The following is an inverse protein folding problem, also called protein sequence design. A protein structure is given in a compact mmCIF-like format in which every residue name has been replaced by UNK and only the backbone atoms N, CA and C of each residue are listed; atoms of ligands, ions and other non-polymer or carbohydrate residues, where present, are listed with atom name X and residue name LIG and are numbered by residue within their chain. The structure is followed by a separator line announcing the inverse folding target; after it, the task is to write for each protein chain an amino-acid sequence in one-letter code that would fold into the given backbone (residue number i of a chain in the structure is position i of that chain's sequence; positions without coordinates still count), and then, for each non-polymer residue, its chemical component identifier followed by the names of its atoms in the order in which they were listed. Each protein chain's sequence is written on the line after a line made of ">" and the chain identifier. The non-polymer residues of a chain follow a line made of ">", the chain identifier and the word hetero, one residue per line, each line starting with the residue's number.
data_IF_317803709564
#
_entry.id   IF_317803709564
#
_cell.length_a   1.000
_cell.length_b   1.000
_cell.length_c   1.000
_cell.angle_alpha   90.00
_cell.angle_beta   90.00
_cell.angle_gamma   90.00
#
_symmetry.space_group_name_H-M   'P 1'
#
loop_
_entity.id
_entity.type
_entity.pdbx_description
1 polymer ?
#
# COMPACT_ATOMS: atom_id res chain seq x y z
N UNK A 1 -18.62 1.37 6.85
CA UNK A 1 -17.27 0.40 7.78
C UNK A 1 -17.02 1.27 9.56
N UNK A 2 -16.80 0.73 10.58
CA UNK A 2 -16.41 1.25 12.18
C UNK A 2 -15.25 1.04 12.05
N UNK A 3 -14.29 1.38 11.86
CA UNK A 3 -12.40 1.09 12.09
C UNK A 3 -12.52 1.13 13.97
N UNK A 4 -11.95 -0.13 14.38
CA UNK A 4 -11.42 0.10 16.09
C UNK A 4 -10.70 1.34 15.84
N UNK A 5 -10.95 1.53 17.53
CA UNK A 5 -10.16 2.73 17.98
C UNK A 5 -8.44 2.88 18.33
N UNK A 6 -8.18 1.28 18.09
CA UNK A 6 -6.66 1.07 17.93
C UNK A 6 -6.07 1.22 16.86
N UNK A 7 -7.24 1.07 15.66
CA UNK A 7 -6.80 1.35 13.82
C UNK A 7 -6.63 2.96 13.85
N UNK A 8 -7.56 3.66 14.38
CA UNK A 8 -7.46 4.98 14.62
C UNK A 8 -6.46 5.57 14.66
N UNK A 9 -6.34 4.99 16.01
CA UNK A 9 -5.09 5.76 16.83
C UNK A 9 -3.47 5.45 15.97
N UNK A 10 -3.32 4.28 15.55
CA UNK A 10 -2.35 3.78 14.17
C UNK A 10 -2.01 5.18 13.27
N UNK A 11 -3.06 5.07 12.46
CA UNK A 11 -3.54 5.86 11.36
C UNK A 11 -3.36 7.04 11.67
N UNK A 12 -3.86 7.87 13.02
CA UNK A 12 -3.27 9.16 13.33
C UNK A 12 -1.89 9.32 13.39
N UNK A 13 -1.11 7.89 14.09
CA UNK A 13 0.56 8.08 14.11
C UNK A 13 0.66 7.80 12.78
N UNK A 14 0.69 7.45 11.61
CA UNK A 14 1.12 7.29 10.60
C UNK A 14 0.97 8.58 10.08
N UNK A 15 -0.11 8.92 10.16
CA UNK A 15 -0.70 10.57 9.45
C UNK A 15 0.66 11.61 10.01
N UNK A 16 0.75 11.38 10.96
CA UNK A 16 1.59 12.48 11.65
C UNK A 16 2.89 12.17 11.86
N UNK A 17 3.50 10.88 11.67
CA UNK A 17 4.80 10.59 11.31
C UNK A 17 4.93 11.21 9.59
N UNK A 18 4.37 11.02 8.77
CA UNK A 18 4.31 11.72 7.23
C UNK A 18 3.73 13.22 6.91
N UNK A 19 3.64 13.78 8.19
CA UNK A 19 3.18 15.19 7.89
C UNK A 19 2.00 15.26 7.40
N UNK A 20 1.14 14.49 7.52
CA UNK A 20 -0.52 14.34 6.86
C UNK A 20 -0.29 13.98 5.29
N UNK A 21 1.00 13.94 4.63
CA UNK A 21 1.15 13.29 3.94
C UNK A 21 0.15 11.82 2.69
N UNK A 22 -0.36 11.21 3.64
CA UNK A 22 -1.26 10.05 3.08
C UNK A 22 -2.17 10.42 2.56
N UNK A 23 -2.51 9.80 1.17
CA UNK A 23 -3.43 10.60 0.06
C UNK A 23 -4.91 9.68 0.33
N UNK A 24 -4.76 8.63 0.61
CA UNK A 24 -6.23 7.69 0.81
C UNK A 24 -6.40 7.24 2.12
N UNK A 25 -6.74 7.95 3.06
CA UNK A 25 -6.56 7.70 4.32
C UNK A 25 -7.69 6.64 4.69
N UNK A 26 -8.63 6.44 3.99
CA UNK A 26 -9.52 6.03 3.93
C UNK A 26 -9.31 4.36 3.93
N UNK A 27 -8.87 4.33 2.70
CA UNK A 27 -8.33 3.09 1.94
C UNK A 27 -6.91 2.43 2.92
N UNK A 28 -5.95 2.86 3.21
CA UNK A 28 -5.41 2.27 4.39
C UNK A 28 -5.40 1.90 5.72
N UNK A 29 -6.93 2.94 5.72
CA UNK A 29 -7.57 2.10 7.16
C UNK A 29 -8.15 1.25 7.25
N UNK A 30 -8.87 0.74 6.09
CA UNK A 30 -9.83 -0.38 5.65
C UNK A 30 -8.64 -1.39 5.53
N UNK A 31 -7.83 -1.22 5.07
CA UNK A 31 -6.70 -2.52 4.83
C UNK A 31 -5.55 -2.79 6.18
N UNK A 32 -5.50 -1.88 6.70
CA UNK A 32 -4.99 -2.03 7.93
C UNK A 32 -5.81 -2.89 8.92
N UNK A 33 -7.45 -2.22 9.32
CA UNK A 33 -8.27 -2.86 10.22
C UNK A 33 -8.28 -4.46 9.53
N UNK A 34 -8.75 -4.63 8.21
CA UNK A 34 -8.52 -6.01 8.04
C UNK A 34 -7.50 -6.94 8.47
N UNK A 35 -6.25 -6.60 8.16
CA UNK A 35 -4.89 -7.19 8.14
C UNK A 35 -5.02 -7.51 9.56
N UNK A 36 -5.24 -6.54 10.13
CA UNK A 36 -5.04 -6.83 12.02
C UNK A 36 -6.06 -7.97 12.28
N UNK A 37 -6.95 -8.17 11.46
CA UNK A 37 -8.21 -9.07 12.25
C UNK A 37 -8.03 -10.13 11.46
N UNK A 38 -7.49 -10.66 10.38
CA UNK A 38 -7.22 -11.88 9.32
C UNK A 38 -6.13 -12.54 9.89
N UNK A 39 -5.15 -12.29 10.50
CA UNK A 39 -3.46 -12.68 11.29
C UNK A 39 -2.64 -12.80 9.58
N UNK A 40 -3.08 -11.83 8.68
CA UNK A 40 -2.39 -12.12 7.54
C UNK A 40 -1.29 -10.90 7.82
N UNK A 41 -0.81 -10.05 8.89
CA UNK A 41 0.75 -9.53 9.07
C UNK A 41 1.23 -9.41 8.19
N UNK A 42 2.12 -10.90 8.26
CA UNK A 42 2.89 -10.78 7.32
C UNK A 42 3.07 -10.64 5.49
N UNK A 43 1.73 -11.02 5.12
CA UNK A 43 1.80 -10.88 3.93
C UNK A 43 1.34 -9.43 3.50
N UNK A 44 0.75 -8.48 4.76
CA UNK A 44 0.81 -7.19 4.72
C UNK A 44 1.85 -6.38 4.68
N UNK A 45 3.26 -7.25 5.00
CA UNK A 45 4.53 -6.92 5.51
C UNK A 45 5.51 -6.34 4.36
N UNK A 46 4.99 -7.57 3.59
CA UNK A 46 5.25 -8.12 2.09
C UNK A 46 5.12 -7.03 1.26
N UNK A 47 3.88 -6.74 1.47
CA UNK A 47 3.41 -5.80 0.25
C UNK A 47 3.82 -4.42 0.24
N UNK A 48 3.88 -4.16 2.08
CA UNK A 48 4.24 -2.66 2.22
C UNK A 48 5.58 -2.26 1.24
N UNK A 49 6.71 -3.72 1.78
CA UNK A 49 8.01 -3.85 0.94
C UNK A 49 8.27 -3.89 -0.64
N UNK A 50 7.24 -4.43 -0.82
CA UNK A 50 6.76 -4.03 -2.55
C UNK A 50 6.59 -2.94 -2.92
N UNK A 51 5.68 -2.10 -2.35
CA UNK A 51 5.53 -0.58 -2.28
C UNK A 51 6.11 -0.11 -2.53
N UNK A 52 7.24 0.32 -1.43
CA UNK A 52 8.86 1.07 -1.21
C UNK A 52 9.68 0.75 -2.49
N UNK A 53 9.21 -0.68 -2.79
CA UNK A 53 10.33 -1.32 -3.84
C UNK A 53 9.82 -0.05 -5.76
N UNK A 54 8.51 -0.21 -5.55
CA UNK A 54 8.06 0.40 -6.71
C UNK A 54 8.01 1.85 -6.95
N UNK A 55 8.18 2.13 -5.41
CA UNK A 55 8.01 3.93 -5.31
C UNK A 55 9.07 4.50 -5.79
N UNK A 56 10.16 3.41 -5.46
CA UNK A 56 11.69 3.61 -6.15
C UNK A 56 11.86 3.60 -7.62
N UNK A 57 11.30 2.98 -8.25
CA UNK A 57 11.03 2.89 -9.46
C UNK A 57 10.36 4.30 -9.88
N UNK A 58 9.36 4.77 -9.66
CA UNK A 58 8.48 5.83 -9.59
C UNK A 58 9.48 7.12 -9.90
N UNK A 59 10.19 7.16 -8.82
CA UNK A 59 10.97 8.18 -8.62
C UNK A 59 11.81 8.28 -9.56
N UNK A 60 12.96 7.38 -10.33
CA UNK A 60 13.68 7.34 -11.33
C UNK A 60 12.87 7.68 -12.69
N UNK A 61 11.57 7.74 -12.60
CA UNK A 61 10.98 7.91 -13.91
C UNK A 61 10.66 9.53 -13.78
N UNK A 62 10.49 9.58 -12.95
CA UNK A 62 10.40 11.22 -12.71
C UNK A 62 11.85 12.37 -12.45
N UNK A 63 12.27 11.41 -12.69
CA UNK A 63 13.92 12.01 -12.36
C UNK A 63 14.26 12.41 -13.87
N UNK A 64 14.08 13.71 -14.61
CA UNK A 64 14.44 14.20 -15.89
C UNK A 64 16.10 13.97 -16.10
N UNK A 65 17.34 13.96 -15.05
CA UNK A 65 18.31 13.28 -15.25
C UNK A 65 19.23 12.79 -15.63
N UNK A 66 18.15 11.51 -15.76
CA UNK A 66 18.12 9.87 -16.52
C UNK A 66 18.09 9.93 -17.55
N UNK A 67 18.97 9.32 -18.11
CA UNK A 67 18.99 8.60 -19.48
C UNK A 67 17.65 7.93 -19.95
N UNK A 68 16.83 8.22 -21.35
CA UNK A 68 15.89 7.78 -21.86
C UNK A 68 15.80 5.84 -21.69
N UNK A 69 17.31 5.62 -21.81
CA UNK A 69 17.71 4.12 -22.08
C UNK A 69 17.77 3.23 -20.31
N UNK A 70 17.81 4.36 -19.63
CA UNK A 70 17.87 3.86 -18.30
C UNK A 70 16.02 3.41 -17.90
N UNK A 71 15.51 4.71 -18.27
CA UNK A 71 13.84 4.53 -18.46
C UNK A 71 13.12 3.82 -18.88
N UNK A 72 13.34 3.37 -20.02
CA UNK A 72 13.03 2.38 -20.67
C UNK A 72 13.35 0.64 -19.92
N UNK A 73 14.55 0.32 -19.54
CA UNK A 73 14.99 -0.27 -18.77
C UNK A 73 14.27 -1.27 -17.63
N UNK A 74 13.70 -0.15 -16.53
CA UNK A 74 13.12 0.27 -15.97
C UNK A 74 11.78 -0.45 -15.80
N UNK A 75 11.23 0.41 -16.63
CA UNK A 75 9.45 0.67 -17.73
C UNK A 75 8.86 -0.99 -17.08
N UNK A 76 10.22 -1.94 -18.46
CA UNK A 76 9.40 -3.21 -18.28
C UNK A 76 9.45 -3.90 -17.08
N UNK A 77 10.56 -3.73 -15.97
CA UNK A 77 10.71 -4.40 -14.96
C UNK A 77 9.79 -3.63 -13.98
N UNK A 78 9.64 -2.53 -13.63
CA UNK A 78 8.05 -1.90 -13.10
C UNK A 78 6.52 -2.22 -13.61
N UNK A 79 6.37 -2.49 -14.77
CA UNK A 79 5.38 -3.35 -15.08
C UNK A 79 5.39 -4.64 -14.82
N UNK A 80 6.68 -5.51 -14.38
CA UNK A 80 6.72 -6.94 -14.40
C UNK A 80 5.84 -6.97 -12.53
N UNK A 81 6.60 -5.99 -11.96
CA UNK A 81 6.74 -5.66 -10.15
C UNK A 81 5.24 -5.49 -9.96
N UNK A 82 4.62 -4.26 -10.52
CA UNK A 82 3.61 -3.64 -10.32
C UNK A 82 2.15 -4.77 -10.63
N UNK A 83 2.15 -5.56 -11.79
CA UNK A 83 1.44 -6.56 -11.76
C UNK A 83 1.45 -7.62 -10.93
N UNK A 84 3.03 -7.69 -10.12
CA UNK A 84 2.92 -9.06 -9.25
C UNK A 84 2.40 -8.56 -7.66
N UNK A 85 2.41 -7.01 -7.68
CA UNK A 85 1.89 -6.56 -6.52
C UNK A 85 0.33 -6.35 -6.11
N UNK A 86 -0.21 -5.91 -7.62
CA UNK A 86 -1.69 -6.09 -8.03
C UNK A 86 -1.96 -7.64 -7.37
N UNK A 87 -1.46 -8.35 -7.97
CA UNK A 87 -1.97 -10.11 -7.41
C UNK A 87 -1.57 -10.23 -6.19
N UNK A 88 -0.51 -9.79 -5.51
CA UNK A 88 -0.68 -10.10 -3.90
C UNK A 88 -1.49 -9.62 -3.42
N UNK A 89 -1.74 -8.46 -3.39
CA UNK A 89 -2.52 -7.50 -3.08
C UNK A 89 -4.18 -7.91 -3.50
N UNK A 90 -4.85 -8.08 -3.98
CA UNK A 90 -5.92 -9.37 -4.98
C UNK A 90 -5.57 -10.29 -3.83
N UNK A 91 -4.96 -10.90 -4.11
CA UNK A 91 -4.62 -12.40 -2.62
C UNK A 91 -4.77 -12.18 -1.04
N UNK A 92 -4.39 -10.68 -1.03
CA UNK A 92 -4.83 -10.17 0.73
C UNK A 92 -5.97 -10.22 0.87
N UNK A 93 -6.74 -9.51 0.02
CA UNK A 93 -8.24 -8.87 -0.09
C UNK A 93 -9.04 -10.28 0.25
N UNK A 94 -8.60 -11.31 -0.26
CA UNK A 94 -9.77 -12.63 -0.58
C UNK A 94 -10.05 -12.90 0.61
N UNK A 95 -9.13 -12.41 1.92
CA UNK A 95 -10.18 -12.78 3.39
C UNK A 95 -11.02 -11.84 4.19
N UNK A 96 -11.28 -10.70 3.20
CA UNK A 96 -11.68 -9.53 3.42
C UNK A 96 -13.42 -9.95 3.46
N UNK A 97 -13.96 -8.47 3.99
CA UNK A 97 -15.42 -8.84 4.00
C UNK A 97 -15.60 -9.03 2.99
N UNK A 98 -17.36 -9.01 2.65
CA UNK A 98 -17.64 -9.27 0.85
C UNK A 98 -17.71 -7.69 0.25
N UNK A 99 -17.93 -6.72 1.61
CA UNK A 99 -18.23 -5.30 0.99
C UNK A 99 -16.93 -4.94 1.01
N UNK A 100 -16.06 -5.45 2.00
CA UNK A 100 -13.97 -4.42 1.26
C UNK A 100 -14.07 -5.13 0.42
N UNK A 101 -14.00 -6.64 0.12
CA UNK A 101 -13.66 -7.02 -1.46
C UNK A 101 -14.15 -5.98 -2.79
N UNK A 102 -15.48 -5.66 -2.74
CA UNK A 102 -16.08 -5.48 -3.69
C UNK A 102 -15.46 -3.97 -3.88
N UNK A 103 -15.56 -3.22 -2.39
CA UNK A 103 -14.56 -1.87 -2.87
C UNK A 103 -13.30 -1.73 -3.31
N UNK A 104 -11.96 -2.67 -2.74
CA UNK A 104 -11.08 -2.78 -3.30
C UNK A 104 -11.21 -3.60 -4.69
N UNK A 105 -12.05 -4.24 -5.24
CA UNK A 105 -11.98 -4.65 -6.51
C UNK A 105 -12.16 -3.34 -7.72
N UNK A 106 -13.35 -2.62 -7.04
CA UNK A 106 -13.65 -1.77 -7.90
C UNK A 106 -13.06 -0.21 -7.87
N UNK A 107 -12.12 -0.15 -7.20
CA UNK A 107 -11.14 1.33 -7.05
C UNK A 107 -9.74 0.44 -7.81
N UNK A 108 -9.30 -0.43 -7.44
CA UNK A 108 -8.04 -0.71 -7.39
C UNK A 108 -7.72 -2.25 -8.74
N UNK A 109 -8.36 -2.99 -8.68
CA UNK A 109 -8.18 -4.32 -9.61
C UNK A 109 -8.93 -3.78 -10.90
N UNK A 110 -9.87 -3.13 -11.45
CA UNK A 110 -10.36 -3.20 -12.80
C UNK A 110 -8.69 -2.97 -13.69
N UNK A 111 -9.34 -2.98 -15.15
CA UNK A 111 -8.56 -2.90 -16.28
C UNK A 111 -8.76 -1.36 -16.49
N UNK A 112 -8.38 -0.56 -15.96
CA UNK A 112 -8.83 0.37 -15.77
C UNK A 112 -7.55 1.49 -15.94
N UNK A 113 -7.39 2.55 -16.48
CA UNK A 113 -6.37 4.13 -15.94
C UNK A 113 -6.23 4.29 -14.67
N UNK A 114 -7.56 4.44 -14.12
CA UNK A 114 -7.96 5.12 -12.85
C UNK A 114 -7.65 4.06 -12.01
N UNK A 115 -7.78 2.57 -11.95
CA UNK A 115 -7.40 1.66 -10.88
C UNK A 115 -5.88 1.39 -11.39
N UNK A 116 -5.06 1.91 -12.33
CA UNK A 116 -3.94 2.02 -12.23
C UNK A 116 -3.31 3.40 -11.39
N UNK A 117 -4.24 4.31 -11.83
CA UNK A 117 -3.70 5.38 -10.73
C UNK A 117 -3.43 5.23 -9.36
N UNK A 118 -4.79 4.86 -8.99
CA UNK A 118 -5.17 4.31 -7.73
C UNK A 118 -4.07 3.42 -7.12
N UNK A 119 -3.49 2.67 -7.37
CA UNK A 119 -2.39 1.68 -7.14
C UNK A 119 -1.58 2.64 -7.44
N UNK A 120 -1.05 3.54 -7.75
CA UNK A 120 -0.02 4.18 -7.91
C UNK A 120 -0.04 5.13 -6.42
N UNK A 121 -1.00 5.48 -6.59
CA UNK A 121 -1.04 6.34 -4.82
C UNK A 121 -0.60 5.27 -3.82
N UNK A 122 -1.24 4.26 -3.48
CA UNK A 122 -1.60 3.35 -2.69
C UNK A 122 -0.26 3.21 -2.28
N UNK A 123 0.83 2.95 -3.69
CA UNK A 123 1.92 2.32 -3.18
C UNK A 123 2.45 3.24 -2.62
N UNK A 124 2.61 4.84 -2.95
CA UNK A 124 3.06 5.87 -2.11
C UNK A 124 2.93 5.72 -0.30
N UNK A 125 1.20 5.57 -0.41
CA UNK A 125 1.01 5.83 1.11
C UNK A 125 1.01 4.31 1.61
N UNK A 126 1.07 3.53 1.10
CA UNK A 126 2.56 1.54 1.47
C UNK A 126 3.46 2.63 1.73
N UNK A 127 4.21 3.25 0.95
CA UNK A 127 5.74 3.52 1.07
C UNK A 127 5.92 4.31 2.56
N UNK A 128 4.77 4.80 2.93
CA UNK A 128 4.84 5.71 4.41
C UNK A 128 4.67 4.66 5.11
N UNK A 129 3.54 4.13 5.37
CA UNK A 129 3.11 2.96 6.26
C UNK A 129 4.65 2.10 6.48
N UNK A 130 5.12 1.42 5.53
CA UNK A 130 6.37 0.80 5.68
C UNK A 130 7.90 1.93 6.39
N UNK A 131 7.79 3.12 6.23
CA UNK A 131 8.92 3.68 7.15
C UNK A 131 8.77 3.56 8.32
N UNK A 132 7.06 3.83 8.86
CA UNK A 132 6.73 3.94 9.71
C UNK A 132 6.64 2.96 10.36
N UNK A 133 6.42 1.72 10.31
CA UNK A 133 7.02 0.65 11.02
C UNK A 133 7.91 -0.26 11.20
N UNK A 134 9.15 0.50 10.18
CA UNK A 134 10.54 0.25 10.50
C UNK A 134 11.04 1.17 11.66
N UNK A 135 10.42 2.31 11.63
CA UNK A 135 11.01 3.06 12.69
C UNK A 135 10.57 2.83 14.13
N UNK A 136 9.22 2.43 14.08
CA UNK A 136 7.90 2.34 15.20
C UNK A 136 7.69 0.74 15.16
N UNK A 137 8.79 -0.40 15.48
CA UNK A 137 7.99 -1.42 15.14
C UNK A 137 7.54 -2.54 16.60
N UNK A 138 7.46 -1.50 17.40
CA UNK A 138 6.32 -1.56 18.30
C UNK A 138 5.01 -1.85 17.98
N UNK A 139 4.55 -1.17 17.22
CA UNK A 139 3.07 -1.06 16.38
C UNK A 139 3.07 -2.20 15.86
N UNK A 140 3.87 -3.14 15.43
CA UNK A 140 4.22 -4.61 14.58
C UNK A 140 3.73 -5.43 16.06
N UNK A 141 4.31 -5.63 16.88
CA UNK A 141 4.64 -6.45 18.17
C UNK A 141 2.83 -6.43 19.09
N UNK A 142 2.41 -4.89 19.20
CA UNK A 142 1.04 -4.60 19.65
C UNK A 142 0.32 -5.31 18.77
N UNK A 143 -0.24 -6.52 18.57
CA UNK A 143 -1.41 -6.84 17.96
C UNK A 143 -2.61 -6.06 18.47
N UNK A 144 -3.27 -5.98 17.66
CA UNK A 144 -4.44 -4.73 18.30
C UNK A 144 -5.48 -5.81 19.37
N UNK A 145 -5.38 -6.60 20.28
CA UNK A 145 -5.54 -7.16 21.05
C UNK A 145 -6.74 -6.59 22.29
#
# INVERSE_FOLDING_TARGET
>A
MIISDKTRELLFEIREYSENTLSDFNDVSVLIENVFYTEDKQKFLDIIFKAKFLNGMLTIFADDSKEQSTKEKISDEFQVQLTGFINEFKSLTKKFSQQDKDFFERKYFQLTPDSLGNNIKLVKDLTICKNFFLDKPEFLKTGLN
#
